data_IF_192439775483
#
_entry.id   IF_192439775483
#
_cell.length_a   1.000
_cell.length_b   1.000
_cell.length_c   1.000
_cell.angle_alpha   90.00
_cell.angle_beta   90.00
_cell.angle_gamma   90.00
#
_symmetry.space_group_name_H-M   'P 1'
#
loop_
_entity.id
_entity.type
_entity.pdbx_description
1 polymer ?
#
# COMPACT_ATOMS: atom_id res chain seq x y z
N UNK A 1 -61.58 -30.15 -8.58
CA UNK A 1 -61.74 -29.17 -7.82
C UNK A 1 -60.36 -28.78 -7.27
N UNK A 2 -59.79 -29.37 -6.51
CA UNK A 2 -58.78 -29.13 -4.82
C UNK A 2 -57.20 -28.93 -5.84
N UNK A 3 -57.28 -29.08 -6.95
CA UNK A 3 -55.72 -28.34 -7.34
C UNK A 3 -55.19 -27.22 -7.56
N UNK A 4 -55.96 -26.28 -7.30
CA UNK A 4 -56.00 -25.20 -7.78
C UNK A 4 -55.65 -24.21 -6.16
N UNK A 5 -55.89 -24.70 -5.15
CA UNK A 5 -55.61 -24.03 -4.25
C UNK A 5 -53.99 -24.04 -4.11
N UNK A 6 -53.28 -24.95 -4.35
CA UNK A 6 -52.01 -24.83 -3.80
C UNK A 6 -50.79 -24.49 -5.10
N UNK A 7 -51.64 -24.05 -6.15
CA UNK A 7 -50.61 -23.54 -7.02
C UNK A 7 -49.91 -21.58 -6.63
N UNK A 8 -51.06 -20.65 -5.98
CA UNK A 8 -50.23 -20.05 -5.28
C UNK A 8 -49.01 -19.61 -3.99
N UNK A 9 -49.47 -20.97 -3.30
CA UNK A 9 -48.40 -21.27 -2.10
C UNK A 9 -46.93 -21.94 -2.99
N UNK A 10 -47.48 -22.79 -3.91
CA UNK A 10 -46.12 -22.60 -4.89
C UNK A 10 -45.25 -22.15 -5.23
N UNK A 11 -46.01 -20.79 -6.18
CA UNK A 11 -45.57 -20.13 -7.10
C UNK A 11 -44.87 -18.86 -5.60
N UNK A 12 -45.56 -18.51 -4.68
CA UNK A 12 -45.03 -17.67 -3.25
C UNK A 12 -43.72 -18.56 -2.82
N UNK A 13 -43.78 -19.90 -2.87
CA UNK A 13 -42.66 -20.48 -2.03
C UNK A 13 -41.59 -20.78 -3.18
N UNK A 14 -41.76 -20.41 -4.21
CA UNK A 14 -40.65 -20.47 -5.48
C UNK A 14 -40.15 -19.11 -5.72
N UNK A 15 -41.05 -18.10 -5.28
CA UNK A 15 -41.02 -16.80 -5.46
C UNK A 15 -39.56 -16.13 -4.08
N UNK A 16 -40.10 -16.51 -2.68
CA UNK A 16 -39.39 -16.53 -1.75
C UNK A 16 -38.01 -17.35 -2.26
N UNK A 17 -37.78 -18.18 -2.39
CA UNK A 17 -36.66 -19.21 -2.56
C UNK A 17 -35.92 -18.54 -3.74
N UNK A 18 -36.26 -18.10 -4.85
CA UNK A 18 -35.58 -17.24 -5.55
C UNK A 18 -35.16 -16.16 -5.04
N UNK A 19 -35.60 -15.07 -4.19
CA UNK A 19 -35.36 -13.95 -3.32
C UNK A 19 -33.78 -14.50 -2.74
N UNK A 20 -33.98 -15.59 -1.68
CA UNK A 20 -33.20 -16.11 -0.79
C UNK A 20 -32.26 -15.98 -1.48
N UNK A 21 -32.29 -17.67 -2.52
CA UNK A 21 -30.89 -17.61 -3.79
C UNK A 21 -30.21 -16.36 -3.96
N UNK A 22 -30.69 -15.39 -4.84
CA UNK A 22 -30.23 -14.40 -5.21
C UNK A 22 -29.59 -13.35 -4.37
N UNK A 23 -30.67 -13.44 -3.00
CA UNK A 23 -29.45 -12.34 -1.87
C UNK A 23 -28.41 -13.59 -1.56
N UNK A 24 -28.42 -14.36 -1.30
CA UNK A 24 -27.30 -15.69 -0.44
C UNK A 24 -26.06 -15.06 -1.60
N UNK A 25 -26.61 -15.32 -3.56
CA UNK A 25 -25.26 -15.37 -4.72
C UNK A 25 -24.96 -13.91 -4.15
N UNK A 26 -25.92 -12.92 -4.44
CA UNK A 26 -25.19 -11.18 -4.43
C UNK A 26 -24.24 -11.27 -3.05
N UNK A 27 -25.12 -11.72 -1.62
CA UNK A 27 -23.84 -11.68 -0.63
C UNK A 27 -22.44 -12.14 -0.43
N UNK A 28 -22.32 -13.03 -1.39
CA UNK A 28 -21.39 -14.42 -1.58
C UNK A 28 -20.43 -13.40 -2.83
N UNK A 29 -20.85 -13.03 -3.43
CA UNK A 29 -19.96 -12.60 -4.78
C UNK A 29 -19.73 -10.93 -4.37
N UNK A 30 -20.22 -10.31 -2.94
CA UNK A 30 -19.64 -8.95 -2.68
C UNK A 30 -18.23 -8.88 -2.69
N UNK A 31 -17.85 -8.09 -3.20
CA UNK A 31 -16.04 -8.01 -2.79
C UNK A 31 -16.60 -7.17 -1.70
N UNK A 32 -15.91 -7.94 -0.47
CA UNK A 32 -15.76 -7.19 0.73
C UNK A 32 -14.20 -7.43 0.86
N UNK A 33 -14.06 -5.87 1.84
CA UNK A 33 -12.23 -5.88 2.10
C UNK A 33 -12.05 -7.12 3.13
N UNK A 34 -10.51 -7.30 2.50
CA UNK A 34 -9.93 -8.17 3.45
C UNK A 34 -10.10 -8.17 4.74
N UNK A 35 -10.56 -9.33 5.40
CA UNK A 35 -11.18 -9.34 7.01
C UNK A 35 -10.17 -9.50 7.46
N UNK A 36 -8.97 -10.05 7.16
CA UNK A 36 -7.63 -9.94 7.94
C UNK A 36 -7.17 -8.37 8.48
N UNK A 37 -7.14 -7.69 8.03
CA UNK A 37 -7.17 -6.24 8.08
C UNK A 37 -7.43 -5.95 9.53
N UNK A 38 -9.17 -6.31 9.92
CA UNK A 38 -9.80 -5.63 10.88
C UNK A 38 -8.87 -6.81 12.34
N UNK A 39 -9.03 -7.68 11.99
CA UNK A 39 -8.10 -8.70 12.49
C UNK A 39 -7.12 -7.91 13.30
N UNK A 40 -5.91 -7.73 12.54
CA UNK A 40 -4.53 -7.13 12.82
C UNK A 40 -4.42 -5.62 13.64
N UNK A 41 -5.50 -5.05 13.09
CA UNK A 41 -5.68 -3.53 13.69
C UNK A 41 -6.53 -4.05 15.22
N UNK A 42 -7.32 -5.15 15.38
CA UNK A 42 -7.61 -5.63 16.40
C UNK A 42 -7.01 -5.88 17.34
N UNK A 43 -6.15 -6.93 17.11
CA UNK A 43 -4.36 -7.29 17.57
C UNK A 43 -3.59 -5.75 18.12
N UNK A 44 -3.44 -4.60 17.38
CA UNK A 44 -2.98 -3.89 17.92
C UNK A 44 -3.82 -2.78 18.94
N UNK A 45 -5.00 -2.74 18.86
CA UNK A 45 -6.10 -1.92 19.85
C UNK A 45 -5.48 -1.78 21.54
N UNK A 46 -5.60 -2.66 21.93
CA UNK A 46 -5.28 -2.82 23.36
C UNK A 46 -3.46 -2.31 23.53
N UNK A 47 -3.00 -1.70 22.66
CA UNK A 47 -1.31 -1.45 23.43
C UNK A 47 -1.94 0.54 22.92
N UNK A 48 -2.66 0.48 22.17
CA UNK A 48 -3.10 1.95 21.90
C UNK A 48 -4.57 2.45 22.46
N UNK A 49 -4.91 1.94 23.24
CA UNK A 49 -6.27 2.19 24.07
C UNK A 49 -5.99 3.78 24.75
N UNK A 50 -6.90 4.79 24.80
CA UNK A 50 -6.82 5.63 25.64
C UNK A 50 -6.13 6.56 24.70
N UNK A 51 -5.26 6.44 23.91
CA UNK A 51 -4.05 6.91 23.39
C UNK A 51 -4.74 7.90 21.95
N UNK A 52 -4.15 9.11 21.34
CA UNK A 52 -4.33 9.29 19.91
C UNK A 52 -3.18 8.89 19.35
N UNK A 53 -3.89 8.54 18.23
CA UNK A 53 -2.81 7.21 17.41
C UNK A 53 -2.91 8.03 16.27
N UNK A 54 -2.16 8.08 14.97
CA UNK A 54 -1.94 8.68 14.23
C UNK A 54 -2.03 7.20 12.63
N UNK A 55 -2.68 7.03 12.31
CA UNK A 55 -2.65 5.94 11.28
C UNK A 55 -2.40 6.35 9.67
N UNK A 56 -1.28 5.83 9.39
CA UNK A 56 -0.37 6.09 7.96
C UNK A 56 -1.11 5.11 7.45
N UNK A 57 -2.45 4.97 6.43
CA UNK A 57 -2.52 3.91 5.77
C UNK A 57 -4.44 4.42 5.45
N UNK A 58 -4.95 3.31 4.88
CA UNK A 58 -6.05 3.50 4.34
C UNK A 58 -6.82 2.49 4.95
N UNK A 59 -8.06 2.75 5.66
CA UNK A 59 -9.15 1.84 6.14
C UNK A 59 -10.21 2.77 6.46
N UNK A 60 -11.47 2.26 5.86
CA UNK A 60 -12.52 3.05 6.09
C UNK A 60 -13.23 3.11 7.20
N UNK A 61 -12.74 2.06 7.88
CA UNK A 61 -13.35 1.35 9.18
C UNK A 61 -12.50 1.68 10.66
N UNK A 62 -11.38 2.53 10.47
CA UNK A 62 -10.21 2.52 11.21
C UNK A 62 -10.37 2.83 12.85
N UNK A 63 -11.46 4.19 12.81
CA UNK A 63 -12.51 4.39 13.73
C UNK A 63 -13.06 3.46 14.55
N UNK A 64 -13.66 2.34 13.62
CA UNK A 64 -14.19 1.21 14.73
C UNK A 64 -13.34 0.18 15.09
N UNK A 65 -12.12 -0.05 13.82
CA UNK A 65 -11.02 -1.44 14.48
C UNK A 65 -10.61 -0.55 15.73
N UNK A 66 -9.78 0.44 15.84
CA UNK A 66 -8.29 1.14 17.09
C UNK A 66 -10.30 1.97 17.85
N UNK A 67 -11.24 1.24 18.07
CA UNK A 67 -11.86 1.83 18.93
C UNK A 67 -12.29 1.82 20.70
N UNK A 68 -11.78 2.74 21.43
CA UNK A 68 -11.09 2.65 22.47
C UNK A 68 -10.25 3.65 22.11
N UNK A 69 -9.33 3.89 21.26
CA UNK A 69 -8.34 4.98 21.05
C UNK A 69 -8.93 6.45 20.53
N UNK A 70 -8.26 7.10 20.30
CA UNK A 70 -8.20 8.42 19.32
C UNK A 70 -7.62 8.52 17.77
N UNK A 71 -7.98 7.88 16.99
CA UNK A 71 -7.65 7.49 15.66
C UNK A 71 -7.59 8.96 15.03
N UNK A 72 -6.41 9.28 14.22
CA UNK A 72 -6.29 10.45 13.27
C UNK A 72 -6.04 9.75 11.59
N UNK A 73 -6.53 9.89 11.30
CA UNK A 73 -6.01 9.59 9.58
C UNK A 73 -5.52 10.77 8.69
N UNK A 74 -4.52 10.66 7.93
CA UNK A 74 -3.72 11.57 7.12
C UNK A 74 -5.12 11.53 5.86
N UNK A 75 -5.06 10.09 5.65
CA UNK A 75 -6.24 10.56 4.09
C UNK A 75 -7.49 10.87 5.00
N UNK A 76 -8.73 11.95 4.13
CA UNK A 76 -9.93 11.96 4.28
C UNK A 76 -10.39 11.17 3.53
N UNK A 77 -11.27 10.47 5.24
CA UNK A 77 -12.50 9.60 5.18
C UNK A 77 -13.69 10.15 5.19
N UNK A 78 -14.66 9.93 4.53
CA UNK A 78 -16.03 10.44 5.08
C UNK A 78 -16.51 9.92 6.34
N UNK A 79 -16.48 8.81 6.75
CA UNK A 79 -16.36 8.28 8.39
C UNK A 79 -15.33 8.56 9.36
N UNK A 80 -14.59 9.21 9.40
CA UNK A 80 -13.59 9.89 10.47
C UNK A 80 -13.36 11.04 10.32
N UNK A 81 -14.22 11.87 11.51
CA UNK A 81 -14.12 13.00 11.78
C UNK A 81 -12.61 13.80 12.19
N UNK A 82 -11.74 12.63 12.78
CA UNK A 82 -10.33 13.21 12.94
C UNK A 82 -9.58 13.19 12.04
N UNK A 83 -9.89 13.42 10.83
CA UNK A 83 -8.51 13.86 9.58
C UNK A 83 -7.11 14.98 10.09
N UNK A 84 -6.18 14.80 9.99
CA UNK A 84 -5.00 15.74 9.88
C UNK A 84 -4.38 15.57 8.55
N UNK A 85 -4.44 17.25 8.56
CA UNK A 85 -4.20 17.46 6.70
C UNK A 85 -2.24 16.95 6.77
N UNK A 86 -2.51 16.12 5.61
CA UNK A 86 -1.12 15.93 5.28
C UNK A 86 -0.42 16.88 4.60
N UNK A 87 0.98 17.22 5.40
CA UNK A 87 1.74 17.81 4.81
C UNK A 87 2.59 18.32 3.66
N UNK A 88 2.55 16.78 3.20
CA UNK A 88 3.18 16.81 1.49
C UNK A 88 1.62 16.81 0.98
N UNK A 89 1.83 17.57 -0.57
CA UNK A 89 0.68 17.81 -1.60
C UNK A 89 0.81 15.99 -2.14
N UNK A 90 -0.15 15.28 -1.69
CA UNK A 90 -0.80 14.33 -2.46
C UNK A 90 -1.43 14.31 -3.78
N UNK A 91 -0.73 14.60 -4.68
CA UNK A 91 -0.74 14.86 -6.08
C UNK A 91 -0.95 13.20 -6.72
N UNK A 92 -0.73 11.88 -6.53
CA UNK A 92 -1.06 10.78 -7.28
C UNK A 92 -1.46 10.10 -6.54
N UNK A 93 -2.95 9.30 -7.00
CA UNK A 93 -4.06 8.52 -6.55
C UNK A 93 -2.97 6.92 -6.42
N UNK A 94 -1.83 6.94 -6.07
CA UNK A 94 -0.70 5.59 -6.41
C UNK A 94 0.16 5.93 -5.11
N UNK A 95 0.25 7.47 -4.40
CA UNK A 95 1.36 7.92 -3.74
C UNK A 95 1.13 7.14 -2.43
N UNK A 96 2.32 6.38 -1.89
CA UNK A 96 2.42 5.47 -0.80
C UNK A 96 2.02 6.99 0.63
N UNK A 97 1.62 6.30 1.89
CA UNK A 97 1.40 7.00 2.83
C UNK A 97 2.30 6.42 4.19
N UNK A 98 2.96 7.04 4.58
CA UNK A 98 3.64 6.33 5.10
C UNK A 98 4.60 7.72 6.01
N UNK A 99 5.73 7.90 6.82
CA UNK A 99 6.36 8.81 7.63
C UNK A 99 6.54 9.69 6.86
N UNK A 100 7.02 9.92 5.47
CA UNK A 100 7.50 10.72 4.54
C UNK A 100 6.34 12.12 4.02
N UNK A 101 5.22 11.34 4.17
CA UNK A 101 3.52 12.41 4.37
C UNK A 101 3.14 13.24 5.19
N UNK A 102 4.29 13.17 6.53
CA UNK A 102 3.72 14.01 7.44
C UNK A 102 5.10 14.56 8.06
N UNK A 103 4.74 16.06 7.85
CA UNK A 103 5.77 16.25 8.42
C UNK A 103 6.20 16.24 10.36
N UNK A 104 7.30 16.60 10.36
CA UNK A 104 7.85 15.94 11.70
C UNK A 104 7.22 16.77 13.14
N UNK A 105 6.32 17.90 12.34
CA UNK A 105 5.80 18.55 13.98
C UNK A 105 4.66 18.35 14.27
N UNK A 106 3.54 17.50 12.95
CA UNK A 106 2.11 17.00 13.34
C UNK A 106 2.78 15.56 13.54
N UNK A 107 3.88 14.89 13.60
CA UNK A 107 4.23 13.58 14.07
C UNK A 107 4.80 13.35 15.74
N UNK A 108 4.99 14.97 15.88
CA UNK A 108 5.87 15.26 17.10
C UNK A 108 4.28 15.45 18.16
N UNK A 109 3.22 14.94 17.69
CA UNK A 109 1.97 15.30 18.54
C UNK A 109 1.21 14.13 18.81
N UNK A 110 1.62 13.08 17.94
CA UNK A 110 1.24 11.44 18.83
C UNK A 110 1.96 10.79 18.60
N UNK A 111 1.80 9.63 20.47
CA UNK A 111 2.36 9.05 21.26
C UNK A 111 2.33 7.62 20.47
N UNK A 112 1.83 7.38 19.44
CA UNK A 112 1.56 6.35 18.32
C UNK A 112 1.31 6.54 17.25
N UNK A 113 1.86 5.84 16.30
CA UNK A 113 2.08 5.91 14.77
C UNK A 113 1.48 4.35 14.00
N UNK A 114 0.57 4.30 14.00
CA UNK A 114 0.62 2.71 12.69
C UNK A 114 0.39 3.02 11.30
N UNK A 115 1.41 2.41 10.89
CA UNK A 115 1.83 2.69 9.16
C UNK A 115 2.03 0.86 8.53
N UNK A 116 1.22 0.93 7.24
CA UNK A 116 1.20 0.31 6.50
C UNK A 116 2.12 -0.58 6.03
N UNK A 117 2.45 -1.84 5.97
CA UNK A 117 4.19 -2.70 5.80
C UNK A 117 3.47 -2.87 4.01
N UNK A 118 4.81 -2.61 3.24
CA UNK A 118 5.21 -2.69 1.94
C UNK A 118 6.27 -2.01 1.59
N UNK A 119 7.13 -3.05 0.53
CA UNK A 119 7.95 -2.46 0.45
C UNK A 119 8.09 -0.77 -0.25
N UNK A 120 9.60 -0.47 0.11
CA UNK A 120 9.53 1.00 -0.05
C UNK A 120 9.16 1.96 0.72
N UNK A 121 8.45 1.56 1.94
CA UNK A 121 7.93 2.45 3.08
C UNK A 121 8.78 3.22 3.67
N UNK A 122 8.66 4.20 3.83
CA UNK A 122 9.53 5.21 4.60
C UNK A 122 9.60 4.85 5.84
N UNK A 123 10.85 4.62 6.24
CA UNK A 123 11.76 4.52 8.23
C UNK A 123 10.65 5.48 9.06
N UNK A 124 10.49 4.98 10.28
CA UNK A 124 10.48 6.01 11.41
C UNK A 124 11.56 7.05 10.93
N UNK A 125 11.41 8.43 11.87
CA UNK A 125 11.87 9.14 11.85
C UNK A 125 12.75 8.94 13.27
N UNK A 126 14.02 9.09 13.94
CA UNK A 126 14.87 8.81 15.17
C UNK A 126 13.53 9.04 16.37
N UNK A 127 13.62 8.68 17.40
CA UNK A 127 12.17 9.04 18.26
C UNK A 127 10.92 8.00 18.43
N UNK A 128 10.97 7.48 17.42
CA UNK A 128 10.08 5.98 17.41
C UNK A 128 10.84 4.83 17.42
N UNK A 129 10.24 4.13 18.25
CA UNK A 129 10.61 2.87 18.08
C UNK A 129 9.42 1.82 17.74
N UNK A 130 9.90 0.61 17.26
CA UNK A 130 8.70 -0.84 16.90
C UNK A 130 7.98 -0.87 18.00
N UNK A 131 6.68 -1.29 18.61
CA UNK A 131 6.34 -1.65 19.61
C UNK A 131 5.49 -3.19 19.00
N UNK A 132 4.81 -2.73 17.79
CA UNK A 132 4.37 -4.68 17.83
C UNK A 132 4.32 -4.32 15.83
N UNK A 133 4.54 -5.42 15.31
CA UNK A 133 3.95 -6.08 13.90
C UNK A 133 3.08 -6.95 13.67
N UNK A 134 2.47 -6.90 12.74
CA UNK A 134 1.36 -7.38 12.23
C UNK A 134 1.72 -7.95 10.46
N UNK A 135 1.17 -8.81 9.47
CA UNK A 135 1.46 -9.03 8.34
C UNK A 135 1.25 -7.97 7.39
N UNK A 136 0.31 -6.89 7.65
CA UNK A 136 0.02 -5.71 6.67
C UNK A 136 0.68 -4.14 7.48
N UNK A 137 0.99 -4.53 9.23
CA UNK A 137 0.34 -3.48 9.54
C UNK A 137 1.46 -2.98 10.99
N UNK A 138 2.52 -2.22 11.01
CA UNK A 138 3.78 -1.64 11.72
C UNK A 138 3.74 -0.80 13.09
N UNK A 139 3.41 -1.02 14.57
CA UNK A 139 3.07 0.26 14.84
C UNK A 139 3.88 0.54 15.79
N UNK A 140 4.20 1.87 15.77
CA UNK A 140 5.48 2.87 16.47
C UNK A 140 5.37 3.32 17.84
N UNK A 141 5.92 3.20 18.14
CA UNK A 141 5.66 4.23 19.63
C UNK A 141 6.62 5.07 19.89
N UNK A 142 6.33 6.49 19.79
CA UNK A 142 7.38 7.86 20.48
C UNK A 142 7.65 7.55 21.27
N UNK A 143 9.72 7.62 21.63
CA UNK A 143 10.16 7.37 22.58
C UNK A 143 10.80 8.21 23.12
N UNK A 144 11.01 9.75 22.23
CA UNK A 144 11.86 10.34 22.53
C UNK A 144 11.06 12.07 21.53
N UNK A 145 11.48 13.06 21.50
CA UNK A 145 11.78 14.01 20.50
C UNK A 145 11.85 13.86 19.56
N UNK A 146 11.18 14.41 18.41
CA UNK A 146 11.76 14.48 17.38
C UNK A 146 12.67 15.30 16.95
N UNK A 147 13.73 15.53 16.31
CA UNK A 147 14.39 15.95 15.84
C UNK A 147 13.95 16.61 13.98
N UNK A 148 14.76 18.10 13.65
CA UNK A 148 14.02 18.51 12.54
C UNK A 148 14.57 17.53 11.14
N UNK A 149 13.42 17.24 10.57
CA UNK A 149 13.89 16.71 8.66
C UNK A 149 13.25 16.91 8.35
N UNK A 150 13.58 16.95 6.56
CA UNK A 150 12.89 16.99 5.80
C UNK A 150 12.74 15.42 5.04
N UNK A 151 11.23 15.57 4.45
CA UNK A 151 10.93 14.15 3.25
C UNK A 151 11.05 15.05 2.04
N UNK A 152 11.22 14.21 1.24
CA UNK A 152 11.33 14.04 -0.13
C UNK A 152 9.63 13.60 -0.45
N UNK A 153 9.54 14.54 -1.58
CA UNK A 153 7.86 13.93 -2.49
C UNK A 153 8.22 13.09 -3.23
N UNK A 154 7.53 11.60 -3.23
CA UNK A 154 8.20 10.51 -3.89
C UNK A 154 7.03 10.35 -4.99
N UNK A 155 5.93 10.73 -4.75
CA UNK A 155 4.39 10.69 -5.79
C UNK A 155 4.07 8.81 -5.82
N UNK A 156 4.54 8.57 -6.87
CA UNK A 156 4.22 7.46 -6.64
C UNK A 156 5.58 5.86 -6.77
N UNK A 157 7.02 7.01 -7.48
CA UNK A 157 7.78 6.30 -7.21
C UNK A 157 8.18 5.46 -6.18
N UNK A 158 9.14 4.75 -5.93
CA UNK A 158 9.31 3.98 -4.88
C UNK A 158 10.49 4.33 -3.84
N UNK A 159 11.03 5.64 -4.18
CA UNK A 159 11.98 6.33 -3.30
C UNK A 159 12.07 7.76 -4.06
N UNK A 160 12.61 9.17 -3.19
CA UNK A 160 13.25 10.33 -3.84
C UNK A 160 14.29 10.65 -4.30
N UNK A 161 14.68 10.72 -5.37
CA UNK A 161 16.05 11.12 -5.72
C UNK A 161 16.79 12.74 -5.11
N UNK A 162 17.64 12.63 -4.35
CA UNK A 162 18.25 13.69 -3.75
C UNK A 162 19.09 14.26 -5.12
N UNK A 163 18.20 15.47 -5.34
CA UNK A 163 18.81 16.59 -6.65
C UNK A 163 19.46 17.69 -5.78
N UNK A 164 20.64 17.51 -5.53
CA UNK A 164 21.88 17.99 -4.56
C UNK A 164 21.53 19.50 -5.33
N UNK A 165 21.99 20.15 -6.92
CA UNK A 165 21.98 20.98 -7.05
C UNK A 165 20.65 22.09 -7.37
N UNK A 166 19.43 21.41 -7.38
CA UNK A 166 18.48 22.10 -7.69
C UNK A 166 17.44 22.33 -6.02
N UNK A 167 18.01 21.77 -4.88
CA UNK A 167 17.25 21.11 -4.14
C UNK A 167 17.53 22.48 -3.42
N UNK A 168 18.89 23.19 -3.23
CA UNK A 168 19.74 23.65 -1.83
C UNK A 168 20.45 22.80 -1.16
N UNK A 169 20.06 22.01 -1.42
CA UNK A 169 20.90 20.69 -0.62
C UNK A 169 22.72 20.87 -0.54
N UNK A 170 22.87 21.15 -1.29
CA UNK A 170 24.64 21.40 -1.79
C UNK A 170 25.01 22.17 -0.29
N UNK A 171 24.62 22.98 0.23
CA UNK A 171 24.49 23.87 1.23
C UNK A 171 24.55 23.60 2.77
N UNK A 172 23.35 22.43 2.62
CA UNK A 172 23.38 22.17 3.68
C UNK A 172 23.95 21.30 4.47
N UNK A 173 24.90 20.83 5.27
CA UNK A 173 25.99 20.06 5.26
C UNK A 173 24.37 19.03 6.75
N UNK A 174 24.60 18.04 6.78
CA UNK A 174 23.70 16.93 7.26
C UNK A 174 23.75 15.79 6.36
N UNK A 175 22.74 15.02 7.71
CA UNK A 175 22.69 13.52 7.05
C UNK A 175 21.58 13.20 6.45
N UNK A 176 21.41 12.49 5.59
CA UNK A 176 20.65 11.74 4.70
C UNK A 176 20.23 10.12 5.11
N UNK A 177 19.44 9.36 5.69
CA UNK A 177 19.04 7.77 5.33
C UNK A 177 18.79 7.84 3.61
N UNK A 178 19.41 7.12 3.33
CA UNK A 178 19.58 6.59 1.83
C UNK A 178 19.08 4.74 1.70
N UNK A 179 18.48 4.47 0.29
CA UNK A 179 18.34 2.85 0.12
C UNK A 179 19.36 2.22 -0.54
N UNK A 180 19.82 1.70 0.05
CA UNK A 180 21.06 0.93 -0.47
C UNK A 180 21.36 0.74 -2.24
N UNK A 181 20.35 0.36 -2.27
CA UNK A 181 19.98 0.13 -3.71
C UNK A 181 18.73 0.66 -4.59
N UNK A 182 18.93 1.54 -5.68
CA UNK A 182 17.81 2.01 -6.17
C UNK A 182 16.99 1.16 -6.68
N UNK A 183 15.78 0.82 -7.20
CA UNK A 183 14.66 0.16 -7.31
C UNK A 183 14.87 0.16 -8.98
N UNK A 184 14.20 -0.36 -9.80
CA UNK A 184 14.04 -0.37 -11.21
C UNK A 184 12.53 -0.48 -11.31
N UNK A 185 11.91 0.47 -11.78
CA UNK A 185 10.26 1.14 -11.48
C UNK A 185 9.97 1.26 -13.12
N UNK A 186 8.47 0.99 -13.17
CA UNK A 186 7.93 1.58 -14.48
C UNK A 186 6.18 1.26 -13.57
N UNK A 187 5.35 2.17 -14.35
CA UNK A 187 4.29 2.94 -14.21
C UNK A 187 3.70 2.77 -15.75
N UNK A 188 4.00 2.86 -17.05
CA UNK A 188 3.10 2.40 -17.91
C UNK A 188 2.77 1.17 -18.66
N UNK A 189 1.24 0.90 -18.51
CA UNK A 189 1.13 0.25 -18.22
C UNK A 189 0.81 -0.05 -19.82
N UNK A 190 0.54 -1.22 -20.84
CA UNK A 190 -0.32 -1.36 -21.90
C UNK A 190 -1.35 -2.12 -22.35
N UNK A 191 -2.09 -2.45 -22.52
CA UNK A 191 -3.19 -0.96 -23.35
C UNK A 191 -3.31 0.10 -22.37
N UNK A 192 -3.88 -0.21 -20.83
CA UNK A 192 -3.92 0.66 -19.72
C UNK A 192 -3.37 -0.01 -18.59
N UNK A 193 -3.42 1.12 -17.82
CA UNK A 193 -3.57 0.55 -16.09
C UNK A 193 -4.44 0.14 -15.75
N UNK A 194 -5.95 0.37 -15.78
CA UNK A 194 -6.68 -0.73 -15.56
C UNK A 194 -6.87 -1.72 -16.30
N UNK A 195 -6.50 -2.90 -15.44
CA UNK A 195 -7.10 -4.25 -15.95
C UNK A 195 -8.24 -4.52 -15.61
N UNK A 196 -9.46 -5.40 -16.83
CA UNK A 196 -10.26 -6.21 -17.18
C UNK A 196 -10.23 -7.73 -16.75
N UNK A 197 -11.09 -8.00 -16.68
CA UNK A 197 -11.03 -10.07 -16.73
C UNK A 197 -11.11 -10.60 -18.18
N UNK A 198 -9.82 -11.04 -17.92
CA UNK A 198 -9.69 -11.86 -19.84
C UNK A 198 -9.02 -10.84 -20.77
N UNK A 199 -8.33 -9.50 -19.78
CA UNK A 199 -7.65 -8.27 -20.91
C UNK A 199 -6.64 -8.44 -20.09
N UNK A 200 -5.21 -8.65 -19.71
CA UNK A 200 -3.81 -8.68 -19.13
C UNK A 200 -3.50 -7.14 -20.31
N UNK A 201 -2.70 -6.48 -19.08
CA UNK A 201 -1.92 -5.63 -19.46
C UNK A 201 -0.24 -5.99 -19.55
N UNK A 202 0.52 -5.41 -19.48
CA UNK A 202 2.14 -5.55 -19.82
C UNK A 202 2.93 -4.34 -19.37
N UNK A 203 4.26 -4.47 -18.79
CA UNK A 203 5.06 -3.90 -18.79
C UNK A 203 6.17 -4.30 -18.62
N UNK A 204 7.12 -3.62 -19.10
CA UNK A 204 8.48 -4.20 -19.19
C UNK A 204 9.64 -3.60 -18.45
N UNK A 205 10.73 -3.63 -17.56
CA UNK A 205 11.68 -3.51 -16.92
C UNK A 205 12.88 -4.42 -16.94
N UNK A 206 13.92 -3.44 -17.41
CA UNK A 206 15.22 -3.33 -17.53
C UNK A 206 15.94 -3.95 -16.97
N UNK A 207 16.09 -5.04 -16.53
CA UNK A 207 17.02 -5.92 -15.45
C UNK A 207 18.21 -6.04 -16.05
N UNK A 208 19.44 -5.98 -14.73
CA UNK A 208 20.46 -6.52 -14.99
C UNK A 208 20.27 -8.19 -14.40
N UNK A 209 21.60 -9.26 -14.73
CA UNK A 209 21.42 -10.75 -14.30
C UNK A 209 21.36 -10.46 -12.55
N UNK A 210 20.88 -11.02 -11.85
CA UNK A 210 20.69 -11.12 -10.99
C UNK A 210 18.98 -11.75 -10.32
N UNK A 211 19.12 -11.42 -8.80
CA UNK A 211 18.22 -11.70 -8.05
C UNK A 211 17.20 -10.52 -7.34
N UNK A 212 16.07 -10.72 -7.76
CA UNK A 212 14.86 -9.71 -8.02
C UNK A 212 13.69 -9.55 -7.12
N UNK A 213 13.10 -8.70 -5.95
CA UNK A 213 12.31 -8.89 -5.33
C UNK A 213 11.28 -8.09 -6.37
N UNK A 214 10.17 -8.16 -6.85
CA UNK A 214 9.56 -7.62 -7.39
C UNK A 214 8.05 -7.02 -6.73
N UNK A 215 7.76 -6.10 -6.19
CA UNK A 215 6.83 -5.40 -6.23
C UNK A 215 5.53 -4.48 -6.90
N UNK A 216 4.49 -4.27 -6.80
CA UNK A 216 3.26 -3.97 -7.38
C UNK A 216 2.65 -3.31 -6.44
N UNK A 217 2.19 -1.92 -6.86
CA UNK A 217 1.08 -1.62 -6.63
C UNK A 217 -0.01 -1.40 -6.70
N UNK A 218 -1.07 -1.88 -6.46
CA UNK A 218 -2.69 -2.55 -7.35
C UNK A 218 -3.58 -1.80 -6.05
N UNK A 219 -5.04 -2.09 -6.73
CA UNK A 219 -5.95 -2.10 -6.24
C UNK A 219 -6.97 -2.93 -7.17
N UNK A 220 -7.56 -3.90 -6.62
CA UNK A 220 -8.30 -4.94 -6.91
C UNK A 220 -9.51 -5.77 -6.61
N UNK A 221 -11.02 -5.63 -7.32
CA UNK A 221 -11.80 -6.32 -6.79
C UNK A 221 -11.92 -7.86 -6.96
N UNK A 222 -10.62 -8.59 -6.92
CA UNK A 222 -10.47 -10.14 -6.94
C UNK A 222 -8.72 -10.65 -6.99
N UNK A 223 -8.51 -11.69 -6.95
CA UNK A 223 -7.57 -12.03 -7.23
C UNK A 223 -6.52 -11.86 -8.90
N UNK A 224 -5.11 -11.07 -8.31
CA UNK A 224 -4.17 -10.04 -9.74
C UNK A 224 -3.37 -11.86 -10.00
N UNK A 225 -3.15 -11.75 -10.67
CA UNK A 225 -2.05 -12.74 -11.82
C UNK A 225 -1.36 -12.30 -12.27
N UNK A 226 0.01 -12.14 -11.59
CA UNK A 226 1.35 -11.46 -11.58
C UNK A 226 2.43 -12.73 -12.75
N UNK A 227 2.46 -12.17 -13.97
CA UNK A 227 4.04 -13.44 -15.18
C UNK A 227 4.33 -12.71 -15.16
N UNK A 228 5.84 -13.40 -15.61
CA UNK A 228 7.04 -12.93 -16.53
C UNK A 228 7.40 -14.25 -16.57
N UNK A 229 8.56 -14.32 -17.78
CA UNK A 229 9.55 -15.33 -18.47
C UNK A 229 10.19 -16.35 -16.85
N UNK A 230 9.36 -17.77 -16.64
CA UNK A 230 9.88 -17.79 -15.48
C UNK A 230 9.52 -17.70 -14.17
N UNK A 231 8.28 -16.90 -13.63
CA UNK A 231 7.74 -16.31 -12.83
C UNK A 231 6.46 -16.29 -12.88
N UNK A 232 5.75 -16.73 -11.81
CA UNK A 232 3.87 -16.27 -11.69
C UNK A 232 3.49 -16.46 -10.30
N UNK A 233 2.65 -15.47 -10.05
CA UNK A 233 2.33 -15.02 -9.08
C UNK A 233 0.70 -14.85 -8.50
N UNK A 234 0.10 -15.13 -8.04
CA UNK A 234 -1.27 -14.72 -7.27
C UNK A 234 -1.37 -14.06 -6.19
N UNK A 235 -1.70 -12.68 -6.36
CA UNK A 235 -1.68 -11.27 -5.07
C UNK A 235 -3.48 -11.48 -4.86
N UNK A 236 -3.55 -11.48 -3.58
CA UNK A 236 -5.33 -11.68 -2.94
C UNK A 236 -5.80 -10.35 -3.46
N UNK A 237 -7.10 -10.19 -3.60
CA UNK A 237 -7.96 -8.93 -3.92
C UNK A 237 -8.04 -8.05 -2.91
N UNK A 238 -7.30 -6.68 -3.27
CA UNK A 238 -7.25 -5.68 -2.39
C UNK A 238 -8.07 -4.62 -2.66
N UNK A 239 -8.65 -4.81 -1.83
CA UNK A 239 -9.90 -3.15 -1.93
C UNK A 239 -9.34 -1.83 -0.96
N UNK A 240 -8.12 -1.60 -1.20
CA UNK A 240 -7.32 -0.53 -1.06
C UNK A 240 -7.82 0.55 -1.89
N UNK A 241 -8.92 1.50 -1.92
CA UNK A 241 -9.78 2.40 -2.21
C UNK A 241 -8.77 3.75 -2.40
N UNK A 242 -8.83 3.46 -3.90
CA UNK A 242 -8.17 4.77 -4.81
C UNK A 242 -7.36 5.52 -4.33
N UNK A 243 -5.94 5.59 -3.93
CA UNK A 243 -5.03 6.52 -3.09
C UNK A 243 -4.25 5.71 -2.45
N UNK A 244 -2.85 6.00 -2.55
CA UNK A 244 -1.73 5.62 -1.56
C UNK A 244 -1.86 3.80 -1.04
N UNK A 245 -1.57 3.77 -2.42
CA UNK A 245 -1.21 2.12 -2.53
C UNK A 245 0.04 1.71 -2.56
N UNK A 246 0.35 1.02 -0.72
CA UNK A 246 1.62 0.55 -0.80
C UNK A 246 2.18 -0.52 -1.85
N UNK A 247 3.32 -0.22 -1.93
CA UNK A 247 4.22 -1.47 -2.95
C UNK A 247 3.87 -3.19 -1.92
N UNK A 248 3.00 -3.67 -2.76
CA UNK A 248 2.61 -5.44 -2.62
C UNK A 248 4.16 -6.09 -2.99
N UNK A 249 4.34 -6.77 -2.17
CA UNK A 249 5.36 -8.00 -2.47
C UNK A 249 5.24 -8.81 -3.34
N UNK A 250 5.26 -8.99 -4.41
CA UNK A 250 4.86 -10.26 -5.55
C UNK A 250 6.12 -11.20 -5.43
N UNK A 251 6.79 -11.30 -5.22
CA UNK A 251 7.77 -12.76 -5.17
C UNK A 251 8.92 -12.34 -6.02
N UNK A 252 10.29 -13.05 -5.84
CA UNK A 252 11.24 -13.29 -6.75
C UNK A 252 11.31 -13.85 -7.71
N UNK A 253 12.08 -12.67 -8.63
CA UNK A 253 12.42 -13.23 -9.77
C UNK A 253 13.83 -13.47 -10.06
N UNK A 254 14.67 -14.29 -10.96
CA UNK A 254 16.09 -14.39 -11.57
C UNK A 254 16.30 -14.11 -12.66
N UNK A 255 17.09 -13.13 -12.89
CA UNK A 255 17.60 -12.93 -14.47
C UNK A 255 18.99 -13.67 -14.89
N UNK A 256 19.13 -14.12 -15.89
CA UNK A 256 20.37 -14.80 -16.41
C UNK A 256 21.23 -13.76 -16.76
N UNK A 257 21.03 -12.60 -17.42
CA UNK A 257 21.47 -11.59 -18.29
C UNK A 257 20.90 -10.58 -18.35
N UNK A 258 21.15 -9.20 -18.42
CA UNK A 258 20.77 -8.06 -18.31
C UNK A 258 19.90 -8.15 -19.59
N UNK A 259 18.06 -7.49 -19.31
CA UNK A 259 17.43 -7.55 -20.42
C UNK A 259 16.07 -6.76 -19.91
N UNK A 260 15.09 -6.89 -21.36
CA UNK A 260 13.68 -6.58 -20.84
C UNK A 260 12.80 -7.84 -20.38
N UNK A 261 12.61 -7.61 -19.09
CA UNK A 261 11.79 -8.65 -18.90
C UNK A 261 10.42 -8.32 -18.70
N UNK A 262 9.43 -8.58 -19.56
CA UNK A 262 8.02 -8.19 -19.80
C UNK A 262 7.46 -8.79 -18.25
N UNK A 263 6.53 -7.96 -17.75
CA UNK A 263 5.30 -8.50 -16.61
C UNK A 263 4.07 -8.60 -16.80
N UNK A 264 3.15 -9.87 -17.22
CA UNK A 264 2.03 -9.25 -17.47
C UNK A 264 1.26 -9.29 -16.12
N UNK A 265 0.03 -8.60 -16.32
CA UNK A 265 -0.74 -8.67 -15.38
C UNK A 265 -2.34 -8.94 -15.50
N UNK A 266 -3.15 -9.68 -15.26
CA UNK A 266 -4.13 -9.94 -15.30
C UNK A 266 -5.06 -9.86 -13.87
N UNK A 267 -6.47 -10.19 -13.90
CA UNK A 267 -7.33 -10.24 -12.75
C UNK A 267 -8.52 -11.41 -13.12
N UNK A 268 -8.50 -12.33 -12.15
CA UNK A 268 -9.24 -12.97 -12.44
C UNK A 268 -10.84 -13.19 -12.28
N UNK A 269 -11.34 -14.12 -13.20
CA UNK A 269 -12.44 -13.85 -13.74
C UNK A 269 -13.36 -14.56 -12.48
N UNK A 270 -14.56 -13.48 -12.45
CA UNK A 270 -16.09 -13.59 -11.93
C UNK A 270 -15.99 -15.01 -11.72
N UNK A 271 -16.86 -15.54 -10.70
CA UNK A 271 -17.51 -17.01 -10.75
C UNK A 271 -18.53 -17.37 -11.52
N UNK A 272 -18.85 -18.15 -11.80
CA UNK A 272 -20.20 -18.44 -12.76
C UNK A 272 -21.11 -17.33 -12.39
N UNK A 273 -21.64 -17.66 -11.34
CA UNK A 273 -22.93 -16.89 -10.55
C UNK A 273 -22.59 -15.09 -10.75
N UNK A 274 -21.79 -14.76 -10.59
CA UNK A 274 -20.95 -13.31 -10.95
C UNK A 274 -21.26 -12.81 -12.00
N UNK A 275 -20.73 -13.82 -13.39
CA UNK A 275 -21.04 -13.63 -14.47
C UNK A 275 -22.76 -12.99 -15.03
N UNK A 276 -23.27 -14.18 -14.22
CA UNK A 276 -24.62 -13.70 -14.78
C UNK A 276 -25.60 -13.08 -13.81
N UNK A 277 -24.87 -12.75 -12.86
CA UNK A 277 -25.41 -11.26 -12.15
C UNK A 277 -24.84 -9.97 -12.83
N UNK A 278 -23.74 -10.11 -13.74
CA UNK A 278 -23.05 -8.66 -14.49
C UNK A 278 -22.14 -8.04 -13.22
N UNK A 279 -21.93 -9.15 -12.59
CA UNK A 279 -20.20 -8.34 -12.15
C UNK A 279 -18.74 -8.40 -12.67
N UNK A 280 -18.30 -7.52 -12.73
CA UNK A 280 -16.63 -7.09 -13.86
C UNK A 280 -16.19 -7.54 -12.82
N UNK A 281 -14.76 -8.40 -12.74
CA UNK A 281 -13.65 -8.35 -12.04
C UNK A 281 -12.73 -6.97 -12.52
N UNK A 282 -12.69 -6.21 -11.93
CA UNK A 282 -11.53 -5.14 -12.89
C UNK A 282 -10.24 -4.79 -11.60
N UNK A 283 -8.95 -3.86 -11.71
CA UNK A 283 -7.88 -4.37 -10.77
C UNK A 283 -7.36 -2.81 -11.63
N UNK A 284 -6.81 -1.77 -10.54
CA UNK A 284 -6.21 -0.64 -11.35
C UNK A 284 -4.64 -0.52 -10.70
N UNK A 285 -4.07 -0.48 -11.96
CA UNK A 285 -2.20 -0.73 -11.06
C UNK A 285 -1.36 0.25 -11.36
N UNK A 286 -0.80 0.66 -10.27
CA UNK A 286 0.25 1.70 -9.98
C UNK A 286 1.24 1.15 -10.79
N UNK A 287 2.81 1.60 -10.02
CA UNK A 287 4.19 0.77 -10.20
C UNK A 287 4.15 -0.43 -10.28
N UNK A 288 5.03 -1.17 -11.39
CA UNK A 288 5.92 -2.14 -10.66
C UNK A 288 7.01 -1.81 -10.49
N UNK A 289 8.01 -2.39 -9.75
CA UNK A 289 9.20 -2.36 -9.14
C UNK A 289 9.90 -3.21 -8.76
N UNK A 290 11.04 -3.60 -9.04
CA UNK A 290 12.15 -4.70 -8.64
C UNK A 290 13.37 -3.93 -7.82
N UNK A 291 14.00 -4.68 -6.79
CA UNK A 291 14.92 -4.47 -6.39
C UNK A 291 15.93 -5.85 -6.21
N UNK A 292 17.29 -5.27 -6.08
CA UNK A 292 18.47 -6.50 -6.01
C UNK A 292 17.67 -7.69 -4.95
N UNK A 293 17.74 -8.57 -4.67
CA UNK A 293 17.14 -9.46 -3.76
C UNK A 293 18.19 -9.24 -2.50
N UNK A 294 17.82 -9.22 -1.69
CA UNK A 294 18.37 -8.80 0.02
C UNK A 294 18.77 -7.95 0.18
N UNK A 295 19.12 -6.93 -0.81
CA UNK A 295 19.09 -5.26 -1.01
C UNK A 295 18.05 -4.57 -0.23
N UNK A 296 17.24 -5.34 1.30
CA UNK A 296 16.12 -5.10 1.40
C UNK A 296 15.77 -3.25 1.46
N UNK A 297 14.31 -3.32 0.92
CA UNK A 297 14.17 -1.98 1.25
C UNK A 297 14.61 -1.62 3.12
N UNK A 298 13.80 -0.32 3.29
CA UNK A 298 14.40 0.02 4.63
C UNK A 298 14.08 -0.59 5.51
N UNK A 299 14.20 -2.26 5.65
CA UNK A 299 13.90 -2.75 6.69
C UNK A 299 14.07 -2.73 8.51
N UNK A 300 13.04 -2.33 8.97
CA UNK A 300 12.80 -2.13 10.16
C UNK A 300 14.34 -2.58 11.33
N UNK A 301 15.65 -1.58 11.68
CA UNK A 301 16.49 -2.20 12.37
C UNK A 301 17.81 -2.35 11.34
N UNK A 302 17.52 -2.67 10.10
CA UNK A 302 19.27 -2.10 9.61
C UNK A 302 19.59 -0.59 9.30
N UNK A 303 20.76 -0.80 9.99
CA UNK A 303 21.48 0.66 9.91
C UNK A 303 21.34 1.45 8.67
N UNK A 304 20.60 2.05 9.09
CA UNK A 304 20.07 3.97 8.73
C UNK A 304 21.28 4.18 7.50
N UNK A 305 22.08 3.99 6.40
CA UNK A 305 22.84 4.17 5.98
C UNK A 305 23.13 5.79 6.04
N UNK A 306 23.06 6.29 6.93
CA UNK A 306 22.87 7.75 7.31
C UNK A 306 24.59 8.21 7.10
N UNK A 307 24.61 8.50 5.23
CA UNK A 307 25.64 9.47 4.21
C UNK A 307 25.78 10.51 4.90
N UNK A 308 26.65 10.96 5.06
CA UNK A 308 26.84 12.91 4.70
C UNK A 308 25.81 12.99 3.71
N UNK A 309 24.98 14.50 3.60
CA UNK A 309 24.05 14.40 2.54
C UNK A 309 24.74 15.25 0.97
N UNK A 310 26.18 15.52 1.35
CA UNK A 310 27.40 15.42 -0.39
C UNK A 310 26.77 14.23 -0.61
N UNK A 311 27.29 12.88 0.21
CA UNK A 311 27.56 11.38 -0.51
C UNK A 311 25.78 10.84 -0.68
N UNK A 312 25.02 11.73 -0.13
CA UNK A 312 23.58 11.31 -1.05
C UNK A 312 23.26 11.83 -1.68
N UNK A 313 23.62 12.69 -2.67
CA UNK A 313 23.56 13.41 -4.12
C UNK A 313 23.82 12.12 -4.90
N UNK A 314 22.16 12.27 -6.07
CA UNK A 314 22.05 10.95 -6.83
C UNK A 314 21.59 9.93 -6.64
N UNK A 315 21.27 9.81 -5.08
CA UNK A 315 20.65 8.47 -4.77
C UNK A 315 19.15 8.83 -4.36
N UNK A 316 18.61 7.60 -3.98
CA UNK A 316 17.10 7.51 -3.57
C UNK A 316 17.10 7.34 -1.79
N UNK A 317 16.53 8.63 -1.69
CA UNK A 317 16.50 9.41 -0.04
C UNK A 317 15.53 9.11 0.72
N UNK A 318 15.39 8.56 1.61
CA UNK A 318 13.84 8.94 2.30
C UNK A 318 13.39 10.02 2.95
N UNK A 319 14.53 11.00 3.65
CA UNK A 319 14.70 11.95 4.47
C UNK A 319 16.23 12.25 4.78
N UNK A 320 16.42 13.82 4.72
CA UNK A 320 17.85 14.27 5.34
C UNK A 320 17.48 15.35 6.56
N UNK A 321 18.26 15.04 7.51
CA UNK A 321 18.74 15.80 8.23
C UNK A 321 18.85 17.01 7.99
N UNK A 322 18.73 18.55 7.76
CA UNK A 322 19.46 19.88 7.39
C UNK A 322 20.43 19.96 8.70
N UNK A 323 21.40 20.41 8.78
CA UNK A 323 22.14 21.19 9.63
C UNK A 323 21.75 22.00 10.52
N UNK A 324 22.08 22.13 11.90
CA UNK A 324 21.20 23.39 12.59
C UNK A 324 21.68 24.71 11.82
N UNK A 325 21.04 25.59 11.32
CA UNK A 325 21.11 26.79 11.19
C UNK A 325 22.11 27.27 12.23
N UNK A 326 22.90 28.15 11.79
CA UNK A 326 23.68 28.89 12.32
C UNK A 326 23.03 29.94 12.87
#
# INVERSE_FOLDING_TARGET
>A
HSTTRWLPALLAAALAAGIALSSLLVLREAPVAPTDHADQLAELRPLVEGHKVLFLGRDNFIAYELRGSRPFTAVRNFYDPNYVNPDLRLHDVFQKFDFDSVRTASLGRFPFVITTRGAYASGPPPGFEPERETADFALWKRTARLGPRRALAEGASPGALLRCASQGAVQASGRATVFASPPVAGGSWSPSSTVKSGSPVSQSLTLPAGRWEISLQYDATRDVQVSAPGFAATLPANLDYRGSVPYYPVGELRTKRRGAVRFAVGVARPPLAGRLLGTSSEAHLGAIAASPAGAGGPLPGEAERRLPLQGACGRYVDWYRPAAGR
#
